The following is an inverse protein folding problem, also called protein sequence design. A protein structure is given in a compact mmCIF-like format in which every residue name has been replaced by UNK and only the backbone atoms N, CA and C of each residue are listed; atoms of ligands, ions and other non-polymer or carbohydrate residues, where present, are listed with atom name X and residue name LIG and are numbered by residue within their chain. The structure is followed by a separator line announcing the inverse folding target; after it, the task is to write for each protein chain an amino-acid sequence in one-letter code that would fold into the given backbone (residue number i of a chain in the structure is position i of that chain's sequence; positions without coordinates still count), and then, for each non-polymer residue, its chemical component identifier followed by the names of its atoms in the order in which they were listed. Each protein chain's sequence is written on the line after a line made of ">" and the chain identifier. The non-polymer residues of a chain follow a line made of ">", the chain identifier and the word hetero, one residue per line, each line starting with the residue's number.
data_IF_737099028413
#
_entry.id   IF_737099028413
#
_cell.length_a   1.000
_cell.length_b   1.000
_cell.length_c   1.000
_cell.angle_alpha   90.00
_cell.angle_beta   90.00
_cell.angle_gamma   90.00
#
_symmetry.space_group_name_H-M   'P 1'
#
loop_
_entity.id
_entity.type
_entity.pdbx_description
1 polymer ?
#
# COMPACT_ATOMS: atom_id res chain seq x y z
N UNK A 1 12.58 -55.93 45.83
CA UNK A 1 12.57 -55.41 44.41
C UNK A 1 13.86 -55.04 44.34
N UNK A 2 14.67 -55.55 43.24
CA UNK A 2 15.94 -54.81 42.82
C UNK A 2 15.64 -53.43 41.90
N UNK A 3 16.73 -52.16 42.41
CA UNK A 3 16.48 -51.07 41.78
C UNK A 3 16.52 -50.94 40.61
N UNK A 4 16.09 -49.58 39.84
CA UNK A 4 16.65 -49.31 38.58
C UNK A 4 17.82 -49.43 37.95
N UNK A 5 19.03 -49.27 38.72
CA UNK A 5 20.24 -49.32 38.20
C UNK A 5 20.83 -50.88 37.91
N UNK A 6 20.00 -51.73 37.11
CA UNK A 6 20.77 -53.18 36.39
C UNK A 6 21.42 -52.25 35.08
N UNK A 7 22.69 -52.75 35.38
CA UNK A 7 23.26 -52.05 33.94
C UNK A 7 22.51 -52.58 32.76
N UNK A 8 21.61 -52.94 32.27
CA UNK A 8 21.14 -53.07 30.82
C UNK A 8 19.92 -52.21 31.16
N UNK A 9 19.04 -52.00 31.90
CA UNK A 9 18.18 -50.66 32.13
C UNK A 9 18.75 -49.63 31.93
N UNK A 10 19.63 -49.34 32.70
CA UNK A 10 20.77 -47.98 32.06
C UNK A 10 21.04 -47.87 31.10
N UNK A 11 21.59 -48.75 30.38
CA UNK A 11 22.10 -48.71 29.01
C UNK A 11 20.97 -48.10 27.83
N UNK A 12 19.58 -48.82 28.67
CA UNK A 12 18.63 -48.56 27.57
C UNK A 12 18.15 -47.03 27.77
N UNK A 13 17.89 -47.11 28.91
CA UNK A 13 17.48 -45.22 29.40
C UNK A 13 18.23 -44.23 28.99
N UNK A 14 19.94 -44.44 28.68
CA UNK A 14 20.64 -43.44 28.24
C UNK A 14 20.89 -43.50 26.72
N UNK A 15 19.91 -44.98 25.82
CA UNK A 15 19.88 -45.06 24.30
C UNK A 15 18.60 -44.07 24.18
N UNK A 16 17.54 -44.24 25.00
CA UNK A 16 16.54 -43.42 24.78
C UNK A 16 16.46 -42.09 24.96
N UNK A 17 17.55 -41.75 25.90
CA UNK A 17 17.65 -40.15 26.23
C UNK A 17 18.44 -39.74 24.87
N UNK A 18 19.23 -40.17 24.52
CA UNK A 18 20.09 -39.93 23.25
C UNK A 18 19.06 -39.60 22.22
N UNK A 19 18.30 -40.64 22.04
CA UNK A 19 17.28 -40.62 21.04
C UNK A 19 16.25 -39.00 21.24
N UNK A 20 15.43 -39.24 22.44
CA UNK A 20 15.16 -37.81 22.28
C UNK A 20 15.94 -37.00 22.33
N UNK A 21 17.13 -36.36 22.67
CA UNK A 21 17.99 -35.61 22.26
C UNK A 21 18.04 -35.47 20.15
N UNK A 22 18.16 -36.64 19.70
CA UNK A 22 18.35 -36.48 18.36
C UNK A 22 17.00 -35.90 17.57
N UNK A 23 15.73 -36.62 18.66
CA UNK A 23 14.35 -36.32 18.03
C UNK A 23 13.95 -33.96 18.61
N UNK A 24 14.70 -33.62 19.44
CA UNK A 24 14.48 -32.15 19.77
C UNK A 24 15.22 -31.45 18.96
N UNK A 25 16.57 -32.23 18.56
CA UNK A 25 17.23 -31.07 17.44
C UNK A 25 16.61 -31.23 16.23
N UNK A 26 16.17 -32.24 15.65
CA UNK A 26 15.41 -32.40 14.61
C UNK A 26 13.86 -31.65 14.46
N UNK A 27 13.32 -31.46 15.66
CA UNK A 27 12.28 -30.90 15.46
C UNK A 27 12.69 -29.43 15.37
N UNK A 28 13.58 -28.73 16.02
CA UNK A 28 14.13 -27.68 16.00
C UNK A 28 14.49 -27.44 14.46
N UNK A 29 15.17 -27.91 14.30
CA UNK A 29 16.34 -27.42 12.79
C UNK A 29 14.78 -27.70 11.87
N UNK A 30 13.99 -28.68 12.06
CA UNK A 30 12.00 -28.02 11.22
C UNK A 30 11.73 -27.00 11.17
N UNK A 31 11.71 -26.54 12.58
CA UNK A 31 10.87 -25.04 12.77
C UNK A 31 11.86 -23.89 12.52
N UNK A 32 13.10 -23.79 12.92
CA UNK A 32 13.56 -23.18 12.05
C UNK A 32 14.14 -23.02 10.54
N UNK A 33 14.05 -24.31 9.91
CA UNK A 33 13.45 -24.37 8.23
C UNK A 33 12.28 -23.39 7.55
N UNK A 34 11.27 -23.81 8.74
CA UNK A 34 9.56 -23.12 8.56
C UNK A 34 9.60 -21.65 8.69
N UNK A 35 10.32 -21.54 9.99
CA UNK A 35 10.45 -20.50 10.11
C UNK A 35 10.78 -19.17 8.93
N UNK A 36 12.25 -20.07 8.68
CA UNK A 36 12.94 -18.95 7.65
C UNK A 36 12.35 -19.19 6.25
N UNK A 37 11.47 -20.18 5.80
CA UNK A 37 10.42 -20.31 4.50
C UNK A 37 9.76 -18.87 4.84
N UNK A 38 8.76 -19.04 6.25
CA UNK A 38 7.62 -18.11 6.45
C UNK A 38 8.42 -16.81 6.38
N UNK A 39 9.37 -16.28 6.67
CA UNK A 39 9.78 -14.75 6.41
C UNK A 39 10.00 -14.48 4.84
N UNK A 40 10.98 -15.43 4.47
CA UNK A 40 11.21 -15.15 3.12
C UNK A 40 10.08 -14.84 1.93
N UNK A 41 8.45 -15.80 2.39
CA UNK A 41 7.06 -16.03 1.76
C UNK A 41 6.81 -13.95 2.34
N UNK A 42 7.05 -13.78 3.69
CA UNK A 42 6.03 -12.43 3.87
C UNK A 42 6.70 -11.40 3.26
N UNK A 43 8.49 -11.55 3.57
CA UNK A 43 8.90 -10.32 2.48
C UNK A 43 8.67 -10.45 1.02
N UNK A 44 8.62 -11.36 0.54
CA UNK A 44 8.54 -11.34 -0.85
C UNK A 44 7.11 -10.82 -1.18
N UNK A 45 5.99 -11.13 -0.53
CA UNK A 45 4.75 -10.43 -0.17
C UNK A 45 4.94 -9.18 0.00
N UNK A 46 5.30 -8.46 1.09
CA UNK A 46 5.58 -7.26 1.33
C UNK A 46 6.37 -6.01 0.27
N UNK A 47 7.62 -7.15 -0.60
CA UNK A 47 8.38 -6.15 -1.53
C UNK A 47 7.12 -5.77 -2.75
N UNK A 48 6.31 -6.98 -3.08
CA UNK A 48 5.12 -6.98 -4.11
C UNK A 48 3.99 -5.75 -3.46
N UNK A 49 3.94 -5.59 -2.44
CA UNK A 49 3.18 -4.53 -1.78
C UNK A 49 3.04 -3.03 -1.97
N UNK A 50 4.84 -3.43 -1.86
CA UNK A 50 5.57 -2.20 -1.71
C UNK A 50 5.75 -1.50 -3.25
N UNK A 51 6.40 -2.52 -4.30
CA UNK A 51 6.30 -2.56 -5.81
C UNK A 51 4.80 -1.66 -6.52
N UNK A 52 3.66 -2.59 -5.63
CA UNK A 52 2.24 -1.99 -6.47
C UNK A 52 1.88 -0.50 -5.95
N UNK A 53 2.21 -0.60 -4.48
CA UNK A 53 1.84 1.26 -3.97
C UNK A 53 2.75 2.03 -4.73
N UNK A 54 3.96 1.79 -5.09
CA UNK A 54 5.04 2.82 -5.87
C UNK A 54 4.48 3.25 -6.91
N UNK A 55 3.99 2.13 -7.95
CA UNK A 55 3.52 2.42 -9.12
C UNK A 55 2.24 3.15 -9.24
N UNK A 56 1.62 2.21 -8.19
CA UNK A 56 0.21 3.55 -8.26
C UNK A 56 0.21 5.00 -8.20
N UNK A 57 0.87 5.12 -7.03
CA UNK A 57 1.71 6.44 -6.81
C UNK A 57 2.44 7.52 -7.75
N UNK A 58 2.81 6.83 -8.85
CA UNK A 58 3.65 7.18 -9.65
C UNK A 58 2.40 7.36 -10.67
N UNK A 59 1.62 6.73 -10.86
CA UNK A 59 0.61 6.53 -11.83
C UNK A 59 -0.26 7.83 -11.80
N UNK A 60 -0.69 7.88 -10.78
CA UNK A 60 -1.67 9.13 -9.44
C UNK A 60 -0.45 10.25 -9.57
N UNK A 61 0.59 10.50 -9.80
CA UNK A 61 1.34 12.09 -9.45
C UNK A 61 1.60 11.78 -10.96
N UNK A 62 1.76 11.06 -11.76
CA UNK A 62 1.88 11.72 -13.49
C UNK A 62 0.56 12.73 -13.50
N UNK A 63 -1.23 11.80 -13.54
CA UNK A 63 -1.91 11.80 -13.84
C UNK A 63 -2.53 13.32 -13.21
N UNK A 64 -1.86 13.75 -12.33
CA UNK A 64 -2.27 14.64 -11.44
C UNK A 64 -1.42 15.74 -12.38
N UNK A 65 0.03 15.77 -12.48
CA UNK A 65 0.75 16.62 -13.37
C UNK A 65 -0.19 17.06 -14.26
N UNK A 66 -0.19 15.98 -15.08
CA UNK A 66 -0.72 15.89 -16.54
C UNK A 66 -2.12 17.09 -16.57
N UNK A 67 -3.26 16.93 -15.53
CA UNK A 67 -3.87 17.61 -15.56
C UNK A 67 -4.09 19.13 -15.26
N UNK A 68 -2.80 19.49 -14.35
CA UNK A 68 -2.62 20.38 -13.79
C UNK A 68 -1.90 21.90 -15.45
N UNK A 69 -1.03 20.69 -15.97
CA UNK A 69 -0.55 21.64 -16.80
C UNK A 69 -1.75 22.04 -17.85
N UNK A 70 -2.75 20.81 -17.87
CA UNK A 70 -3.94 21.31 -18.93
C UNK A 70 -4.49 22.48 -18.25
N UNK A 71 -4.89 22.39 -17.26
CA UNK A 71 -5.38 23.55 -16.66
C UNK A 71 -5.04 24.96 -16.79
N UNK A 72 -3.51 24.46 -16.29
CA UNK A 72 -2.57 26.03 -16.75
C UNK A 72 -2.67 26.54 -18.37
N UNK A 73 -2.88 25.79 -19.10
CA UNK A 73 -2.79 26.13 -20.69
C UNK A 73 -3.86 26.27 -20.65
N UNK A 74 -4.87 25.63 -20.53
CA UNK A 74 -6.47 26.28 -20.79
C UNK A 74 -6.40 27.78 -20.16
N UNK A 75 -6.18 28.08 -18.87
CA UNK A 75 -6.08 29.47 -17.96
C UNK A 75 -5.36 30.36 -19.04
N UNK A 76 -4.01 29.82 -19.52
CA UNK A 76 -3.33 30.73 -20.18
C UNK A 76 -4.02 31.19 -21.61
N UNK A 77 -4.46 30.07 -22.21
CA UNK A 77 -5.59 30.76 -23.55
C UNK A 77 -6.02 31.42 -23.38
N UNK A 78 -7.27 31.10 -21.99
CA UNK A 78 -8.38 32.03 -21.84
C UNK A 78 -7.92 33.83 -21.71
N UNK A 79 -6.62 33.82 -20.91
CA UNK A 79 -6.17 34.98 -20.52
C UNK A 79 -6.00 35.91 -21.39
N UNK A 80 -5.35 35.13 -22.59
CA UNK A 80 -4.76 35.98 -23.65
C UNK A 80 -5.86 36.05 -24.83
N UNK A 81 -7.13 35.40 -24.94
CA UNK A 81 -8.40 35.82 -25.66
C UNK A 81 -8.93 37.08 -25.10
N UNK A 82 -9.21 36.90 -23.50
CA UNK A 82 -9.50 38.13 -22.65
C UNK A 82 -8.79 39.15 -22.77
N UNK A 83 -7.36 39.58 -22.79
CA UNK A 83 -6.90 40.72 -23.45
C UNK A 83 -6.71 40.66 -24.49
N UNK A 84 -6.90 40.20 -25.82
CA UNK A 84 -6.82 40.01 -27.15
C UNK A 84 -7.96 41.29 -27.46
N UNK A 85 -9.10 40.75 -26.71
CA UNK A 85 -10.74 40.99 -26.78
C UNK A 85 -10.58 42.52 -26.34
N UNK A 86 -9.78 42.86 -24.89
CA UNK A 86 -9.47 44.18 -24.38
C UNK A 86 -8.88 45.43 -25.63
N UNK A 87 -7.99 44.37 -25.71
CA UNK A 87 -7.03 45.83 -26.79
C UNK A 87 -7.87 45.99 -27.83
N UNK A 88 -8.72 44.95 -28.43
CA UNK A 88 -9.71 45.10 -29.68
C UNK A 88 -10.47 46.50 -29.62
N UNK A 89 -10.95 46.19 -28.48
CA UNK A 89 -12.61 47.47 -28.03
C UNK A 89 -11.82 48.88 -28.02
N UNK A 90 -10.61 48.15 -26.74
CA UNK A 90 -9.74 49.87 -26.74
C UNK A 90 -9.30 50.90 -28.06
N UNK A 91 -8.45 49.90 -28.70
CA UNK A 91 -8.58 50.07 -30.22
C UNK A 91 -9.52 50.58 -30.93
N UNK A 92 -10.90 49.85 -31.55
CA UNK A 92 -12.04 50.66 -32.10
C UNK A 92 -12.25 51.95 -31.34
N UNK A 93 -12.70 52.34 -29.57
CA UNK A 93 -13.12 52.91 -29.12
C UNK A 93 -12.01 54.05 -29.40
N UNK A 94 -10.73 53.90 -29.22
CA UNK A 94 -9.24 55.59 -30.15
C UNK A 94 -9.83 55.56 -31.55
N UNK A 95 -9.81 54.80 -32.35
CA UNK A 95 -10.35 55.13 -33.32
C UNK A 95 -11.71 55.67 -33.95
N UNK A 96 -12.99 55.55 -33.36
CA UNK A 96 -14.12 56.30 -33.15
C UNK A 96 -14.10 57.14 -32.03
N UNK A 97 -13.21 57.76 -31.08
CA UNK A 97 -12.72 58.86 -30.47
C UNK A 97 -12.46 59.89 -31.73
N UNK A 98 -10.89 59.35 -32.28
CA UNK A 98 -10.45 59.84 -33.59
C UNK A 98 -11.29 60.42 -34.48
N UNK A 99 -12.60 59.74 -34.60
CA UNK A 99 -13.47 59.87 -35.65
C UNK A 99 -14.24 61.34 -35.32
N UNK A 100 -15.33 61.12 -33.91
CA UNK A 100 -15.65 62.16 -34.07
C UNK A 100 -14.99 63.52 -32.69
N UNK A 101 -13.71 63.13 -32.58
CA UNK A 101 -13.01 64.60 -32.02
C UNK A 101 -11.95 65.40 -33.64
N UNK A 102 -12.32 64.87 -34.70
CA UNK A 102 -12.01 65.63 -35.90
C UNK A 102 -12.73 66.45 -36.70
N UNK A 103 -13.82 67.21 -35.68
CA UNK A 103 -14.73 68.21 -36.13
C UNK A 103 -13.82 69.53 -35.72
N UNK A 104 -13.37 69.89 -37.17
CA UNK A 104 -12.50 70.82 -37.11
C UNK A 104 -11.34 70.92 -38.29
N UNK A 105 -10.40 69.91 -38.38
CA UNK A 105 -9.74 69.90 -39.16
C UNK A 105 -9.84 68.94 -40.45
N UNK A 106 -10.20 70.63 -41.32
CA UNK A 106 -10.32 69.77 -42.69
C UNK A 106 -9.53 69.43 -43.40
N UNK A 107 -9.80 68.12 -44.67
CA UNK A 107 -7.68 67.62 -45.00
C UNK A 107 -8.15 68.60 -45.72
N UNK A 108 -6.22 68.77 -45.77
CA UNK A 108 -5.80 69.72 -46.65
C UNK A 108 -5.84 68.56 -48.28
N UNK A 109 -6.32 67.62 -48.26
CA UNK A 109 -6.42 66.87 -49.89
C UNK A 109 -7.78 67.48 -50.17
N UNK A 110 -7.51 68.08 -50.87
CA UNK A 110 -8.24 68.61 -52.21
C UNK A 110 -9.73 67.74 -52.44
N UNK A 111 -10.12 66.06 -52.69
CA UNK A 111 -10.68 65.56 -53.49
C UNK A 111 -11.85 64.34 -52.71
N UNK A 112 -11.42 64.49 -50.76
CA UNK A 112 -12.56 63.74 -50.53
C UNK A 112 -13.49 64.25 -49.96
N UNK A 113 -14.71 63.49 -49.93
CA UNK A 113 -16.16 63.87 -49.09
C UNK A 113 -16.22 64.96 -47.77
N UNK A 114 -16.74 65.77 -47.74
CA UNK A 114 -16.50 65.79 -45.84
C UNK A 114 -17.09 65.31 -44.88
N UNK A 115 -16.44 65.41 -44.01
CA UNK A 115 -16.17 64.14 -42.56
C UNK A 115 -17.57 64.36 -42.04
N UNK A 116 -18.71 63.91 -42.15
CA UNK A 116 -19.79 64.10 -41.03
C UNK A 116 -20.06 63.00 -39.92
N UNK A 117 -19.99 63.85 -39.13
CA UNK A 117 -20.42 63.07 -37.59
C UNK A 117 -22.16 62.65 -37.59
N UNK A 118 -22.59 61.57 -37.46
CA UNK A 118 -24.01 61.77 -37.54
C UNK A 118 -24.39 61.54 -35.70
N UNK A 119 -25.28 61.16 -34.97
CA UNK A 119 -25.53 60.81 -33.41
C UNK A 119 -25.42 59.44 -33.35
N UNK A 120 -25.74 59.11 -34.40
CA UNK A 120 -25.79 57.37 -34.50
C UNK A 120 -24.22 56.91 -34.21
N UNK A 121 -23.07 57.81 -34.88
CA UNK A 121 -21.49 56.89 -34.76
C UNK A 121 -21.56 57.69 -32.75
N UNK A 122 -21.92 58.68 -32.22
CA UNK A 122 -22.01 59.22 -31.12
C UNK A 122 -22.79 58.24 -30.05
N UNK A 123 -23.49 57.65 -30.66
CA UNK A 123 -24.55 56.57 -29.70
C UNK A 123 -23.53 55.25 -30.06
N UNK A 124 -23.14 54.84 -30.67
CA UNK A 124 -22.55 53.86 -31.34
C UNK A 124 -21.05 53.68 -29.93
N UNK A 125 -19.89 54.83 -30.07
CA UNK A 125 -18.61 55.47 -28.97
C UNK A 125 -19.46 54.94 -27.82
N UNK A 126 -20.85 55.87 -27.21
CA UNK A 126 -21.17 55.00 -25.82
C UNK A 126 -21.41 53.98 -25.63
N UNK A 127 -22.05 53.17 -27.12
CA UNK A 127 -22.13 51.85 -26.76
C UNK A 127 -20.56 51.03 -26.50
N UNK A 128 -19.14 51.49 -27.03
CA UNK A 128 -18.28 50.85 -27.31
C UNK A 128 -17.53 51.07 -25.45
N UNK A 129 -18.01 52.41 -24.86
CA UNK A 129 -17.65 52.40 -23.40
C UNK A 129 -18.16 52.01 -22.54
N UNK A 130 -19.65 51.55 -22.63
CA UNK A 130 -20.41 51.02 -22.07
C UNK A 130 -20.03 49.17 -21.94
N UNK A 131 -19.50 49.10 -23.01
CA UNK A 131 -18.73 47.52 -22.90
C UNK A 131 -17.72 47.30 -22.52
N UNK A 132 -16.86 48.61 -22.95
CA UNK A 132 -15.31 48.71 -21.72
C UNK A 132 -15.26 48.08 -20.41
N UNK A 133 -16.47 49.33 -19.75
CA UNK A 133 -17.15 48.94 -18.09
C UNK A 133 -17.41 47.83 -17.92
N UNK A 134 -18.38 47.00 -18.77
CA UNK A 134 -18.90 45.91 -18.35
C UNK A 134 -17.93 44.49 -18.50
N UNK A 135 -16.54 44.53 -19.32
CA UNK A 135 -15.58 43.56 -19.80
C UNK A 135 -14.95 43.16 -18.68
N UNK A 136 -14.25 44.47 -17.24
CA UNK A 136 -13.84 43.36 -16.84
C UNK A 136 -14.51 42.04 -15.48
N UNK A 137 -15.82 42.38 -15.35
CA UNK A 137 -16.83 41.93 -14.40
C UNK A 137 -17.29 40.86 -15.66
N UNK A 138 -17.11 40.46 -16.62
CA UNK A 138 -17.35 39.67 -17.84
C UNK A 138 -16.13 38.65 -17.31
N UNK A 139 -15.27 39.52 -17.56
CA UNK A 139 -13.79 38.11 -17.77
C UNK A 139 -13.39 37.66 -16.66
N UNK A 140 -13.88 38.33 -15.08
CA UNK A 140 -13.33 37.71 -13.86
C UNK A 140 -14.29 36.87 -13.85
N UNK A 141 -15.38 37.03 -14.12
CA UNK A 141 -16.69 35.97 -14.08
C UNK A 141 -16.65 34.76 -14.86
N UNK A 142 -16.04 34.63 -16.43
CA UNK A 142 -15.49 33.57 -16.92
C UNK A 142 -14.24 33.18 -16.71
N UNK A 143 -13.34 33.69 -15.75
CA UNK A 143 -12.38 32.95 -15.54
C UNK A 143 -12.73 32.01 -14.19
N UNK A 144 -13.21 32.42 -13.00
CA UNK A 144 -13.99 32.01 -11.60
C UNK A 144 -14.70 30.62 -12.64
N UNK A 145 -16.03 30.54 -13.40
CA UNK A 145 -16.84 29.48 -13.95
C UNK A 145 -15.32 28.86 -14.62
N UNK A 146 -14.68 28.86 -15.38
CA UNK A 146 -13.43 28.00 -15.50
C UNK A 146 -12.71 27.47 -14.68
N UNK A 147 -12.37 28.07 -13.37
CA UNK A 147 -11.18 27.53 -12.19
C UNK A 147 -12.95 26.39 -11.54
N UNK A 148 -14.02 27.08 -11.47
CA UNK A 148 -14.62 26.34 -10.43
C UNK A 148 -14.98 24.83 -11.35
N UNK A 149 -15.11 24.77 -12.85
CA UNK A 149 -14.68 23.60 -13.24
C UNK A 149 -13.82 23.32 -13.75
N UNK A 150 -12.44 23.09 -13.47
CA UNK A 150 -11.03 22.43 -13.01
C UNK A 150 -11.18 22.40 -11.22
N UNK A 151 -11.42 23.19 -10.57
CA UNK A 151 -11.48 22.60 -8.98
C UNK A 151 -12.30 21.17 -9.26
N UNK A 152 -13.36 21.22 -10.14
CA UNK A 152 -14.53 19.95 -9.98
C UNK A 152 -13.76 18.36 -10.80
N UNK A 153 -13.25 19.04 -11.65
CA UNK A 153 -12.08 18.09 -12.37
C UNK A 153 -11.34 17.38 -11.46
N UNK A 154 -10.74 18.22 -10.47
CA UNK A 154 -9.55 18.19 -9.91
C UNK A 154 -10.08 17.01 -8.80
N UNK A 155 -11.23 17.18 -7.90
CA UNK A 155 -11.87 16.77 -7.05
C UNK A 155 -12.42 15.05 -7.31
N UNK A 156 -13.06 15.23 -8.89
CA UNK A 156 -13.56 13.84 -9.41
C UNK A 156 -12.09 13.16 -9.68
N UNK A 157 -10.92 13.80 -10.20
CA UNK A 157 -10.05 13.16 -10.16
C UNK A 157 -9.30 12.67 -8.88
N UNK A 158 -9.44 12.85 -7.60
CA UNK A 158 -8.86 12.95 -6.33
C UNK A 158 -9.83 11.39 -5.71
N UNK A 159 -11.08 11.63 -5.89
CA UNK A 159 -12.15 10.40 -5.31
C UNK A 159 -11.73 9.24 -6.36
N UNK A 160 -11.27 9.49 -7.55
CA UNK A 160 -10.72 8.28 -7.75
C UNK A 160 -9.56 7.70 -7.50
N UNK A 161 -8.67 8.64 -7.12
CA UNK A 161 -7.12 7.73 -6.51
C UNK A 161 -7.33 6.97 -5.54
N UNK A 162 -8.27 7.77 -4.80
CA UNK A 162 -8.71 7.15 -3.24
C UNK A 162 -9.34 6.29 -2.95
N UNK A 163 -10.10 5.88 -4.59
CA UNK A 163 -11.02 4.57 -4.62
C UNK A 163 -10.03 3.33 -5.35
N UNK A 164 -9.39 3.66 -6.01
CA UNK A 164 -7.92 3.10 -6.53
C UNK A 164 -7.46 2.46 -5.18
N UNK A 165 -6.80 3.39 -4.24
CA UNK A 165 -6.58 3.05 -2.75
C UNK A 165 -6.95 2.00 -1.90
N UNK A 166 -7.89 2.48 -1.69
CA UNK A 166 -8.98 1.76 -0.77
C UNK A 166 -9.05 -0.07 -1.60
N UNK A 167 -9.15 -0.16 -3.09
CA UNK A 167 -9.07 -1.03 -3.76
C UNK A 167 -7.79 -1.97 -3.63
N UNK A 168 -6.59 -0.79 -3.46
CA UNK A 168 -5.72 -2.18 -3.32
C UNK A 168 -5.20 -2.12 -1.61
N UNK A 169 -5.51 -1.63 -1.15
CA UNK A 169 -5.38 -1.73 0.51
C UNK A 169 -6.00 -3.19 0.60
N UNK A 170 -7.91 -3.33 0.44
CA UNK A 170 -8.57 -4.08 0.35
C UNK A 170 -8.15 -5.69 0.07
N UNK A 171 -7.17 -5.44 -1.20
CA UNK A 171 -6.43 -6.81 -1.64
C UNK A 171 -4.81 -7.00 -0.93
N UNK A 172 -4.81 -6.32 -0.65
CA UNK A 172 -3.10 -6.70 -0.12
C UNK A 172 -3.77 -7.11 1.32
N UNK A 173 -5.03 -7.04 1.88
CA UNK A 173 -5.23 -7.49 3.19
C UNK A 173 -5.74 -9.08 3.11
N UNK A 174 -6.35 -9.00 2.00
CA UNK A 174 -6.74 -10.40 1.58
C UNK A 174 -5.73 -11.18 1.15
N UNK A 175 -4.61 -10.81 0.73
CA UNK A 175 -3.48 -11.30 0.11
C UNK A 175 -2.65 -12.09 1.60
N UNK A 176 -2.78 -11.08 2.30
CA UNK A 176 -2.11 -11.33 4.05
C UNK A 176 -2.96 -12.27 4.51
N UNK A 177 -3.95 -12.47 4.53
CA UNK A 177 -4.81 -13.27 5.45
C UNK A 177 -5.05 -14.42 4.73
N UNK A 178 -5.08 -14.98 3.04
CA UNK A 178 -4.73 -15.91 2.95
C UNK A 178 -3.16 -16.51 2.60
N UNK A 179 -2.06 -15.37 3.12
CA UNK A 179 -0.95 -16.93 3.44
C UNK A 179 -0.92 -16.31 4.62
N UNK A 180 -1.53 -16.14 5.67
CA UNK A 180 -1.71 -15.87 7.00
C UNK A 180 -2.38 -17.44 7.49
N UNK A 181 -3.26 -17.75 6.62
CA UNK A 181 -4.29 -19.24 7.17
C UNK A 181 -3.56 -19.93 6.37
N UNK A 182 -2.51 -19.84 5.22
CA UNK A 182 -1.67 -20.77 4.69
C UNK A 182 -0.61 -21.55 5.47
N UNK A 183 0.22 -20.11 6.14
CA UNK A 183 0.75 -20.26 6.92
C UNK A 183 0.65 -21.35 8.72
N UNK A 184 -0.40 -20.64 9.37
CA UNK A 184 -1.14 -21.69 9.96
C UNK A 184 -1.68 -22.66 10.31
N UNK A 185 -2.04 -23.11 8.68
CA UNK A 185 -2.84 -24.54 7.88
C UNK A 185 -0.99 -25.57 7.75
N UNK A 186 0.16 -25.22 7.58
CA UNK A 186 1.37 -25.55 7.75
C UNK A 186 1.86 -25.73 8.97
N UNK A 187 1.90 -24.94 9.84
CA UNK A 187 1.96 -25.17 11.05
C UNK A 187 1.24 -25.84 11.81
N UNK A 188 -0.11 -26.34 11.65
CA UNK A 188 -0.73 -27.38 12.84
C UNK A 188 -0.28 -28.73 11.83
N UNK A 189 -0.18 -28.21 10.43
CA UNK A 189 0.58 -29.73 9.99
C UNK A 189 1.97 -30.44 10.18
N UNK A 190 2.60 -29.68 10.53
CA UNK A 190 3.91 -29.60 11.12
C UNK A 190 4.00 -30.21 12.71
N UNK A 191 3.25 -29.65 12.84
CA UNK A 191 2.70 -29.29 14.68
C UNK A 191 2.13 -30.99 14.90
N UNK A 192 1.01 -31.79 13.84
CA UNK A 192 0.35 -33.04 14.36
C UNK A 192 1.19 -33.91 13.89
N UNK A 193 1.96 -33.69 13.05
CA UNK A 193 3.59 -34.61 12.68
C UNK A 193 4.27 -34.89 13.58
N UNK A 194 4.78 -34.34 14.42
CA UNK A 194 5.83 -34.17 15.86
C UNK A 194 4.99 -34.81 16.60
N UNK A 195 3.76 -34.53 17.27
CA UNK A 195 2.77 -35.08 18.51
C UNK A 195 2.34 -36.34 17.96
N UNK A 196 2.36 -36.92 16.70
CA UNK A 196 1.78 -38.04 16.40
C UNK A 196 3.20 -39.20 16.36
N UNK A 197 4.92 -38.51 16.25
CA UNK A 197 5.94 -39.26 16.30
C UNK A 197 6.52 -39.25 18.02
N UNK A 198 5.92 -38.16 18.66
CA UNK A 198 6.19 -38.07 20.18
C UNK A 198 5.50 -38.98 20.70
N UNK A 199 4.48 -39.40 20.52
CA UNK A 199 3.38 -40.07 21.05
C UNK A 199 3.84 -41.72 20.51
N UNK A 200 4.38 -42.04 19.47
CA UNK A 200 4.81 -43.51 19.13
C UNK A 200 6.33 -43.86 19.62
N UNK A 201 6.60 -42.76 19.72
CA UNK A 201 8.61 -42.69 20.25
C UNK A 201 8.22 -42.95 21.91
N UNK A 202 7.27 -42.48 22.57
CA UNK A 202 6.95 -43.06 24.20
C UNK A 202 6.34 -44.36 24.02
N UNK A 203 4.94 -44.63 23.25
CA UNK A 203 4.66 -46.22 23.25
C UNK A 203 5.46 -47.00 23.04
N UNK A 204 7.09 -46.99 22.74
CA UNK A 204 7.91 -47.37 22.15
C UNK A 204 8.80 -47.88 23.06
N UNK A 205 9.09 -46.58 23.64
CA UNK A 205 10.06 -46.87 24.97
C UNK A 205 9.64 -47.59 26.07
N UNK A 206 8.53 -47.19 25.89
CA UNK A 206 7.65 -47.96 27.41
C UNK A 206 7.11 -49.21 27.30
N UNK A 207 7.25 -49.48 26.01
CA UNK A 207 7.06 -51.27 25.63
C UNK A 207 8.67 -51.75 25.80
N UNK A 208 10.00 -50.94 25.24
CA UNK A 208 11.31 -51.73 25.47
C UNK A 208 11.53 -51.80 27.03
N UNK A 209 11.25 -50.92 28.03
CA UNK A 209 11.25 -50.95 29.00
C UNK A 209 10.77 -52.24 29.94
N UNK A 210 9.33 -52.46 29.67
CA UNK A 210 8.35 -53.72 30.02
C UNK A 210 9.16 -54.76 29.49
N UNK A 211 9.45 -55.07 28.08
CA UNK A 211 10.09 -56.12 27.69
C UNK A 211 11.46 -56.63 28.64
N UNK A 212 12.35 -55.41 28.80
CA UNK A 212 13.07 -55.96 29.30
C UNK A 212 13.36 -55.85 30.95
N UNK A 213 12.38 -55.60 31.45
CA UNK A 213 12.24 -55.75 32.83
C UNK A 213 11.37 -56.98 32.83
N UNK A 214 11.06 -58.02 31.63
CA UNK A 214 10.39 -58.97 32.16
C UNK A 214 11.00 -60.29 31.72
N UNK A 215 12.02 -59.66 30.83
CA UNK A 215 13.21 -60.46 30.34
C UNK A 215 13.98 -60.90 31.72
N UNK A 216 14.42 -59.70 32.30
CA UNK A 216 15.23 -59.85 33.31
C UNK A 216 14.61 -60.38 34.35
N UNK A 217 13.44 -60.36 34.98
CA UNK A 217 13.00 -60.77 35.97
C UNK A 217 13.06 -62.64 35.76
N UNK A 218 12.94 -63.31 34.43
CA UNK A 218 13.16 -64.35 33.87
C UNK A 218 14.06 -64.86 34.35
N UNK A 219 14.99 -64.55 33.82
CA UNK A 219 16.81 -64.90 33.95
C UNK A 219 17.24 -64.84 35.47
N UNK A 220 16.90 -63.32 36.44
CA UNK A 220 17.49 -63.42 37.95
C UNK A 220 16.39 -63.70 38.60
N UNK A 221 15.10 -64.12 38.48
CA UNK A 221 14.57 -64.57 39.19
C UNK A 221 13.51 -63.70 39.97
N UNK A 222 14.08 -62.25 39.77
CA UNK A 222 13.31 -61.22 40.67
C UNK A 222 12.48 -60.16 39.96
N UNK A 223 11.85 -60.14 40.86
CA UNK A 223 11.01 -58.78 39.91
C UNK A 223 11.22 -57.32 40.07
N UNK A 224 11.80 -57.07 39.03
CA UNK A 224 12.01 -55.32 38.53
C UNK A 224 10.90 -54.24 38.34
N UNK A 225 11.16 -53.01 39.03
CA UNK A 225 10.19 -52.37 38.59
C UNK A 225 9.97 -51.49 37.90
N UNK A 226 8.51 -51.24 36.82
CA UNK A 226 8.68 -50.50 35.77
C UNK A 226 9.15 -48.79 36.09
N UNK A 227 10.19 -48.61 34.94
CA UNK A 227 10.81 -47.06 35.18
C UNK A 227 10.40 -46.54 34.38
N UNK A 228 10.08 -45.67 34.45
CA UNK A 228 9.57 -44.67 33.77
C UNK A 228 10.64 -44.37 32.14
N UNK A 229 9.92 -43.98 30.99
CA UNK A 229 10.26 -43.78 30.04
C UNK A 229 11.02 -41.87 29.93
N UNK A 230 11.80 -41.60 29.12
CA UNK A 230 12.08 -40.39 29.57
C UNK A 230 10.85 -38.95 29.53
N UNK A 231 10.80 -38.19 30.15
CA UNK A 231 10.08 -37.15 29.97
C UNK A 231 10.32 -36.08 28.47
N UNK A 232 9.55 -35.97 28.46
CA UNK A 232 9.44 -34.72 26.71
C UNK A 232 9.80 -33.32 27.63
N UNK A 233 10.88 -32.40 27.52
CA UNK A 233 10.65 -31.21 27.63
C UNK A 233 9.30 -30.45 27.64
N UNK A 234 8.57 -29.91 28.72
CA UNK A 234 7.75 -29.16 28.82
C UNK A 234 7.55 -27.66 28.30
N UNK A 235 6.83 -27.38 27.16
CA UNK A 235 6.74 -26.10 25.79
C UNK A 235 7.15 -25.68 26.63
N UNK A 236 6.56 -24.76 28.22
CA UNK A 236 7.22 -23.96 28.56
C UNK A 236 8.50 -23.64 28.95
N UNK A 237 9.13 -24.48 28.91
CA UNK A 237 10.90 -24.47 29.46
C UNK A 237 11.62 -23.80 28.05
N UNK A 238 11.14 -23.66 27.08
CA UNK A 238 11.67 -23.21 25.77
C UNK A 238 11.66 -21.63 25.16
N UNK A 239 10.90 -21.04 26.24
CA UNK A 239 10.89 -19.57 25.89
C UNK A 239 11.36 -18.60 27.06
N UNK A 240 11.61 -19.37 27.78
CA UNK A 240 12.39 -18.57 29.19
C UNK A 240 14.06 -18.10 28.67
N UNK A 241 14.57 -18.77 27.90
CA UNK A 241 16.01 -18.80 27.09
C UNK A 241 16.19 -17.60 26.39
N UNK A 242 15.41 -16.86 25.75
CA UNK A 242 15.54 -15.77 24.60
C UNK A 242 15.49 -14.02 25.18
N UNK A 243 15.05 -14.28 26.50
CA UNK A 243 14.35 -13.26 27.67
C UNK A 243 15.86 -12.35 28.25
N UNK A 244 17.43 -13.07 28.27
CA UNK A 244 18.23 -12.91 29.27
C UNK A 244 19.18 -12.43 28.79
N UNK A 245 19.00 -12.15 27.21
CA UNK A 245 20.01 -11.19 26.34
C UNK A 245 20.07 -9.77 25.91
N UNK A 246 19.45 -8.98 27.22
CA UNK A 246 19.61 -7.17 27.38
C UNK A 246 19.64 -6.84 28.11
N UNK A 247 20.50 -6.48 28.19
CA UNK A 247 21.00 -5.95 29.67
C UNK A 247 22.11 -4.79 29.20
#
# INVERSE_FOLDING_TARGET
>A
MRFSGHPSIQSLLRAQEQELQRFLAFQQRTKDVTATRRAEREATLNDQHITQETELQETQARATAELEDQQIADEMELRAALDQSQRTINMRIKHMEAYCDGMGQTPTEANLPPRVVTEQNLRDLGRQYNLREDMERQHTSKINMMRDRQSKRMEDLIERQEDELEKLAGNQIKEQHALRNDLILEDEAVGSVFQSRQARLTARWALAIKVLCKELQITDGVKYAAVSPPSWPSEDMADTKDVSTEQ
#
